data_IF_258329347521
#
_entry.id   IF_258329347521
#
_cell.length_a   1.000
_cell.length_b   1.000
_cell.length_c   1.000
_cell.angle_alpha   90.00
_cell.angle_beta   90.00
_cell.angle_gamma   90.00
#
_symmetry.space_group_name_H-M   'P 1'
#
loop_
_entity.id
_entity.type
_entity.pdbx_description
1 polymer ?
#
# COMPACT_ATOMS: atom_id res chain seq x y z
N UNK A 1 0.32 7.59 23.89
CA UNK A 1 -0.79 7.13 22.72
C UNK A 1 -1.69 8.16 22.93
N UNK A 2 -2.17 9.42 22.04
CA UNK A 2 -3.51 9.77 21.75
C UNK A 2 -4.54 9.90 20.79
N UNK A 3 -5.77 9.92 21.52
CA UNK A 3 -6.87 10.61 20.52
C UNK A 3 -6.45 10.74 18.94
N UNK A 4 -7.36 10.30 18.10
CA UNK A 4 -6.80 11.03 16.39
C UNK A 4 -7.92 11.22 15.86
N UNK A 5 -8.62 12.38 15.60
CA UNK A 5 -9.47 12.52 14.01
C UNK A 5 -9.06 13.16 13.10
N UNK A 6 -9.30 12.57 11.97
CA UNK A 6 -9.36 13.27 10.64
C UNK A 6 -10.38 14.43 10.45
N UNK A 7 -9.77 15.73 10.17
CA UNK A 7 -10.24 16.87 10.20
C UNK A 7 -9.76 18.09 9.42
N UNK A 8 -9.66 17.61 7.83
CA UNK A 8 -8.99 18.39 7.06
C UNK A 8 -9.31 19.75 6.80
N UNK A 9 -8.62 20.85 7.11
CA UNK A 9 -8.96 22.01 6.93
C UNK A 9 -10.03 22.51 5.40
N UNK A 10 -11.49 23.42 5.67
CA UNK A 10 -11.52 23.90 4.84
C UNK A 10 -11.07 24.60 3.42
N UNK A 11 -10.03 25.19 4.11
CA UNK A 11 -9.32 26.02 3.27
C UNK A 11 -8.02 24.66 2.32
N UNK A 12 -7.71 23.99 2.95
CA UNK A 12 -6.98 22.95 2.38
C UNK A 12 -7.60 22.27 1.36
N UNK A 13 -9.39 22.10 0.95
CA UNK A 13 -10.11 21.29 0.19
C UNK A 13 -10.01 22.62 -1.18
N UNK A 14 -9.80 23.77 -0.74
CA UNK A 14 -10.50 25.01 -1.54
C UNK A 14 -8.77 25.12 -2.34
N UNK A 15 -7.90 25.18 -1.49
CA UNK A 15 -6.69 25.20 -2.13
C UNK A 15 -6.34 23.71 -3.56
N UNK A 16 -6.88 22.69 -3.10
CA UNK A 16 -6.81 21.28 -4.16
C UNK A 16 -7.93 21.90 -5.60
N UNK A 17 -8.84 22.30 -4.98
CA UNK A 17 -10.00 23.04 -6.10
C UNK A 17 -9.17 23.89 -7.23
N UNK A 18 -8.58 24.67 -6.45
CA UNK A 18 -8.08 25.96 -7.01
C UNK A 18 -6.78 25.81 -7.78
N UNK A 19 -6.18 24.36 -7.45
CA UNK A 19 -5.18 24.09 -8.08
C UNK A 19 -5.62 22.78 -9.41
N UNK A 20 -6.48 22.30 -8.59
CA UNK A 20 -7.45 21.64 -9.95
C UNK A 20 -7.79 22.34 -11.50
N UNK A 21 -8.11 23.46 -10.95
CA UNK A 21 -8.60 24.68 -11.86
C UNK A 21 -7.69 25.39 -13.21
N UNK A 22 -6.55 25.29 -11.96
CA UNK A 22 -5.55 25.90 -13.08
C UNK A 22 -4.23 24.53 -13.71
N UNK A 23 -4.62 23.79 -14.00
CA UNK A 23 -4.15 22.87 -14.31
C UNK A 23 -3.67 23.13 -15.87
N UNK A 24 -2.09 22.73 -15.70
CA UNK A 24 -1.50 23.31 -16.73
C UNK A 24 -1.02 21.71 -17.93
N UNK A 25 -2.25 21.54 -18.28
CA UNK A 25 -1.84 20.54 -19.32
C UNK A 25 -1.17 19.98 -20.12
N UNK A 26 -0.37 18.78 -20.23
CA UNK A 26 0.42 18.63 -21.22
C UNK A 26 -0.37 18.66 -22.64
N UNK A 27 0.15 18.55 -23.83
CA UNK A 27 -0.44 18.36 -24.88
C UNK A 27 -0.55 17.31 -25.27
N UNK A 28 -1.82 17.01 -26.03
CA UNK A 28 -2.51 15.27 -25.85
C UNK A 28 -1.58 15.05 -26.94
N UNK A 29 -0.56 13.60 -27.11
CA UNK A 29 -0.45 12.87 -28.64
C UNK A 29 -1.54 11.85 -28.86
N UNK A 30 -1.22 12.01 -30.63
CA UNK A 30 -2.12 11.46 -31.15
C UNK A 30 -2.09 9.99 -31.10
N UNK A 31 -3.57 9.20 -30.71
CA UNK A 31 -3.74 7.75 -30.44
C UNK A 31 -3.36 7.51 -29.05
N UNK A 32 -3.08 8.24 -28.28
CA UNK A 32 -2.60 8.41 -26.90
C UNK A 32 -3.54 7.17 -26.38
N UNK A 33 -2.49 5.63 -25.47
CA UNK A 33 -2.91 4.71 -25.03
C UNK A 33 -1.49 4.49 -24.26
N UNK A 34 -2.29 3.75 -23.24
CA UNK A 34 -1.05 3.36 -22.05
C UNK A 34 0.37 2.81 -22.46
N UNK A 35 0.84 2.95 -23.85
CA UNK A 35 2.47 3.03 -24.22
C UNK A 35 2.98 3.79 -24.18
N UNK A 36 2.30 4.83 -23.98
CA UNK A 36 3.42 6.13 -23.16
C UNK A 36 3.39 5.96 -22.18
N UNK A 37 2.23 5.86 -21.24
CA UNK A 37 2.11 5.98 -20.05
C UNK A 37 0.54 5.95 -19.66
N UNK A 38 0.15 6.66 -18.19
CA UNK A 38 -1.35 6.99 -18.26
C UNK A 38 -1.57 8.40 -19.57
N UNK A 39 -3.23 7.49 -20.02
CA UNK A 39 -3.47 8.44 -20.87
C UNK A 39 -4.38 9.77 -20.61
N UNK A 40 -3.93 10.68 -21.20
CA UNK A 40 -4.38 12.08 -20.87
C UNK A 40 -5.88 12.29 -20.78
N UNK A 41 -6.46 11.56 -21.91
CA UNK A 41 -8.20 11.40 -21.46
C UNK A 41 -8.41 10.93 -19.88
N UNK A 42 -7.90 9.91 -19.30
CA UNK A 42 -8.17 9.37 -18.09
C UNK A 42 -7.40 9.63 -17.14
N UNK A 43 -7.11 10.43 -17.03
CA UNK A 43 -6.40 11.64 -16.12
C UNK A 43 -7.46 13.02 -15.88
N UNK A 44 -7.64 13.37 -17.25
CA UNK A 44 -8.79 14.67 -17.39
C UNK A 44 -9.74 14.47 -16.61
N UNK A 45 -10.54 12.81 -17.11
CA UNK A 45 -12.01 12.62 -16.55
C UNK A 45 -11.81 12.29 -14.95
N UNK A 46 -10.85 11.61 -14.48
CA UNK A 46 -10.64 11.03 -12.94
C UNK A 46 -9.94 12.78 -12.15
N UNK A 47 -9.73 13.68 -12.99
CA UNK A 47 -9.37 15.14 -12.30
C UNK A 47 -10.57 16.47 -12.21
N UNK A 48 -11.75 15.90 -13.32
CA UNK A 48 -12.76 16.71 -13.19
C UNK A 48 -13.76 15.80 -12.93
N UNK A 49 -13.91 14.68 -12.21
CA UNK A 49 -14.50 13.94 -11.15
C UNK A 49 -14.09 14.40 -9.90
N UNK A 50 -12.76 14.85 -9.61
CA UNK A 50 -12.36 15.03 -8.27
C UNK A 50 -12.35 16.44 -8.01
N UNK A 51 -12.59 17.27 -8.90
CA UNK A 51 -13.14 18.86 -8.88
C UNK A 51 -14.26 18.41 -8.89
N UNK A 52 -15.31 18.49 -9.33
CA UNK A 52 -17.31 18.05 -9.62
C UNK A 52 -17.60 17.20 -8.76
N UNK A 53 -17.05 15.83 -8.69
CA UNK A 53 -18.02 14.78 -8.11
C UNK A 53 -17.74 14.53 -6.77
N UNK A 54 -16.30 14.18 -6.78
CA UNK A 54 -16.20 13.54 -5.65
C UNK A 54 -15.81 14.27 -4.34
N UNK A 55 -16.20 13.91 -3.21
CA UNK A 55 -16.95 14.65 -2.10
C UNK A 55 -15.78 14.01 -0.64
N UNK A 56 -14.23 14.72 -0.25
CA UNK A 56 -13.66 14.09 0.86
C UNK A 56 -14.31 13.98 2.21
N UNK A 57 -15.87 14.85 2.31
CA UNK A 57 -15.72 14.43 3.29
C UNK A 57 -16.71 13.58 3.76
N UNK A 58 -17.13 12.78 2.89
CA UNK A 58 -17.75 11.47 2.98
C UNK A 58 -16.70 10.44 3.18
N UNK A 59 -15.33 11.04 2.77
CA UNK A 59 -14.28 9.45 2.90
C UNK A 59 -13.97 10.19 4.30
N UNK A 60 -13.84 11.24 4.81
CA UNK A 60 -13.31 11.49 6.34
C UNK A 60 -14.49 11.12 6.88
N UNK A 61 -15.68 11.24 6.99
CA UNK A 61 -16.55 10.62 7.76
C UNK A 61 -16.45 9.12 7.93
N UNK A 62 -16.09 8.49 6.48
CA UNK A 62 -15.93 6.88 6.73
C UNK A 62 -14.68 6.43 7.60
N UNK A 63 -14.03 6.99 7.59
CA UNK A 63 -12.41 7.00 8.17
C UNK A 63 -12.66 7.13 9.20
N UNK A 64 -13.37 8.30 9.88
CA UNK A 64 -13.75 8.75 11.09
C UNK A 64 -14.71 7.69 11.68
N UNK A 65 -15.42 7.12 11.24
CA UNK A 65 -16.14 6.20 11.85
C UNK A 65 -15.71 4.72 12.79
N UNK A 66 -14.47 4.79 12.50
CA UNK A 66 -13.68 4.27 13.22
C UNK A 66 -12.39 4.60 14.14
N UNK A 67 -12.33 4.42 15.66
CA UNK A 67 -11.34 4.54 16.29
C UNK A 67 -9.82 5.18 15.99
N UNK A 68 -9.27 5.92 15.90
CA UNK A 68 -7.90 6.61 15.19
C UNK A 68 -7.39 6.93 16.31
N UNK A 69 -5.99 6.78 16.26
CA UNK A 69 -4.75 6.97 16.88
C UNK A 69 -3.67 7.25 16.66
N UNK A 70 -3.04 8.18 17.41
CA UNK A 70 -1.42 8.04 16.98
C UNK A 70 -0.31 8.03 18.14
N UNK A 71 0.57 7.23 17.73
CA UNK A 71 2.01 7.50 18.75
C UNK A 71 2.94 7.41 18.08
N UNK A 72 4.05 7.37 18.86
CA UNK A 72 5.45 7.28 18.60
C UNK A 72 5.94 6.04 18.71
N UNK A 73 6.63 5.87 17.79
CA UNK A 73 7.15 4.63 17.54
C UNK A 73 8.92 4.93 17.00
N UNK A 74 10.39 4.82 17.89
CA UNK A 74 11.37 5.34 17.26
C UNK A 74 11.54 6.30 16.59
N UNK A 75 10.82 7.30 16.97
CA UNK A 75 10.92 8.63 16.52
C UNK A 75 9.93 9.28 15.92
N UNK A 76 9.30 8.09 15.28
CA UNK A 76 8.33 8.39 14.14
C UNK A 76 7.04 8.72 14.46
N UNK A 77 6.15 9.27 14.30
CA UNK A 77 4.76 9.17 14.50
C UNK A 77 3.84 8.65 13.52
N UNK A 78 3.55 7.33 14.46
CA UNK A 78 2.42 6.34 13.52
C UNK A 78 1.37 6.54 14.14
N UNK A 79 0.35 6.72 12.82
CA UNK A 79 -1.10 6.91 12.57
C UNK A 79 -1.54 5.59 12.75
N UNK A 80 -2.93 4.80 13.49
CA UNK A 80 -3.59 3.47 13.09
C UNK A 80 -5.32 4.13 13.35
N UNK A 81 -5.68 3.13 13.00
CA UNK A 81 -7.17 2.77 13.37
C UNK A 81 -6.90 1.47 13.68
N UNK A 82 -7.93 1.58 15.07
CA UNK A 82 -7.73 0.27 16.12
C UNK A 82 -8.97 -0.37 16.86
N UNK A 83 -10.03 -1.21 15.52
CA UNK A 83 -11.09 -1.58 15.89
C UNK A 83 -10.90 -2.76 17.33
N UNK A 84 -11.44 -2.90 18.23
CA UNK A 84 -12.07 -4.26 18.81
C UNK A 84 -13.04 -4.78 18.74
N UNK A 85 -12.87 -6.01 18.00
CA UNK A 85 -13.99 -7.02 18.16
C UNK A 85 -14.91 -7.15 19.35
N UNK A 86 -16.36 -6.72 19.36
CA UNK A 86 -17.14 -8.12 20.56
C UNK A 86 -16.60 -8.82 20.77
N UNK A 87 -16.05 -9.92 20.53
CA UNK A 87 -15.62 -11.21 20.71
C UNK A 87 -14.34 -10.58 21.33
N UNK A 88 -14.41 -11.14 23.25
CA UNK A 88 -13.47 -10.67 23.97
C UNK A 88 -11.89 -11.94 23.46
N UNK A 89 -12.03 -12.98 22.95
CA UNK A 89 -11.18 -14.16 22.45
C UNK A 89 -10.65 -13.50 20.92
N UNK A 90 -11.25 -12.89 20.80
CA UNK A 90 -10.86 -12.43 18.89
C UNK A 90 -9.64 -12.11 18.76
N UNK A 91 -9.01 -12.86 17.42
CA UNK A 91 -7.19 -12.77 17.58
C UNK A 91 -7.03 -11.08 16.64
N UNK A 92 -6.29 -10.78 17.77
CA UNK A 92 -5.11 -9.29 16.94
C UNK A 92 -5.02 -9.61 15.48
N UNK A 93 -4.93 -8.78 14.73
CA UNK A 93 -4.69 -8.55 13.31
C UNK A 93 -4.15 -7.25 12.80
N UNK A 94 -2.86 -7.25 12.36
CA UNK A 94 -2.43 -6.25 11.80
C UNK A 94 -2.60 -6.11 10.78
N UNK A 95 -3.20 -4.73 9.90
CA UNK A 95 -3.12 -4.84 8.64
C UNK A 95 -2.48 -3.65 7.32
N UNK A 96 -1.32 -4.35 7.20
CA UNK A 96 -0.60 -3.31 6.39
C UNK A 96 -0.94 -2.88 4.52
N UNK A 97 -0.97 -1.59 4.49
CA UNK A 97 -1.04 -1.27 3.09
C UNK A 97 0.17 -0.85 2.38
N UNK A 98 0.05 -0.90 0.86
CA UNK A 98 1.47 -0.76 0.40
C UNK A 98 1.36 0.48 -0.76
N UNK A 99 1.86 1.24 -1.71
CA UNK A 99 1.96 2.37 -2.27
C UNK A 99 1.39 2.04 -4.02
N UNK A 100 0.08 2.72 -4.44
CA UNK A 100 0.31 4.37 -4.01
C UNK A 100 -1.11 4.61 -2.78
N UNK A 101 -1.54 2.78 -2.31
CA UNK A 101 -1.81 3.09 -1.00
C UNK A 101 -2.31 3.68 0.04
N UNK A 102 -3.17 3.50 1.13
CA UNK A 102 -3.06 3.82 2.14
C UNK A 102 -4.31 3.16 3.51
N UNK A 103 -4.55 3.87 4.30
CA UNK A 103 -5.67 2.45 5.29
C UNK A 103 -6.80 2.65 4.55
N UNK A 104 -7.29 3.89 3.79
CA UNK A 104 -8.71 3.63 2.60
C UNK A 104 -8.71 2.42 2.40
N UNK A 105 -7.93 1.66 2.01
CA UNK A 105 -7.67 0.23 1.38
C UNK A 105 -8.74 -1.15 2.34
N UNK A 106 -8.70 -0.39 3.27
CA UNK A 106 -9.40 -1.78 4.03
C UNK A 106 -10.58 -1.28 4.30
N UNK A 107 -11.17 0.21 4.48
CA UNK A 107 -12.50 0.75 4.74
C UNK A 107 -13.94 -1.00 4.66
N UNK A 108 -13.72 -0.83 3.80
CA UNK A 108 -14.52 -2.21 3.03
C UNK A 108 -14.71 -3.39 3.72
N UNK A 109 -13.30 -3.91 4.04
CA UNK A 109 -13.08 -5.32 4.96
C UNK A 109 -13.45 -4.97 6.32
N UNK A 110 -12.86 -3.65 7.01
CA UNK A 110 -12.60 -3.59 8.30
C UNK A 110 -14.42 -4.17 8.83
N UNK A 111 -15.44 -3.52 8.69
CA UNK A 111 -16.36 -4.06 9.47
C UNK A 111 -17.09 -5.88 9.57
N UNK A 112 -16.57 -6.03 8.04
CA UNK A 112 -17.29 -7.22 7.98
C UNK A 112 -15.43 -8.41 9.06
N UNK A 113 -14.22 -7.98 9.33
CA UNK A 113 -13.05 -8.66 9.61
C UNK A 113 -13.85 -8.32 11.23
N UNK A 114 -13.97 -7.14 11.81
CA UNK A 114 -13.61 -6.81 12.89
C UNK A 114 -15.32 -7.56 13.90
N UNK A 115 -15.42 -8.60 13.39
CA UNK A 115 -16.47 -9.40 14.01
C UNK A 115 -16.02 -10.67 14.72
N UNK A 116 -14.44 -10.94 13.91
CA UNK A 116 -13.63 -12.16 14.60
C UNK A 116 -12.48 -11.54 14.91
N UNK A 117 -11.86 -10.48 14.46
CA UNK A 117 -10.62 -10.03 14.87
C UNK A 117 -10.83 -8.50 15.57
N UNK A 118 -9.88 -8.39 16.50
CA UNK A 118 -9.34 -6.94 17.16
C UNK A 118 -8.24 -6.49 15.84
N UNK A 119 -8.89 -5.23 15.30
CA UNK A 119 -7.98 -5.03 13.79
C UNK A 119 -7.40 -3.79 14.10
N UNK A 120 -5.92 -3.83 13.57
CA UNK A 120 -4.85 -2.59 14.10
C UNK A 120 -4.59 -2.03 12.24
N UNK A 121 -5.06 -1.24 12.19
CA UNK A 121 -4.45 -0.57 10.85
C UNK A 121 -3.73 0.40 10.51
N UNK A 122 -2.18 0.47 10.54
CA UNK A 122 -1.56 1.96 10.59
C UNK A 122 -1.64 2.34 9.45
N UNK A 123 -1.03 3.51 9.49
CA UNK A 123 -0.67 4.08 8.23
C UNK A 123 1.16 4.22 8.27
N UNK A 124 1.70 3.17 7.02
CA UNK A 124 2.86 3.53 6.96
C UNK A 124 4.05 4.42 7.30
N UNK A 125 4.94 4.49 8.00
CA UNK A 125 6.19 5.80 8.16
C UNK A 125 5.56 6.08 6.76
N UNK A 126 6.03 7.53 6.48
CA UNK A 126 6.13 8.53 5.29
C UNK A 126 5.06 8.74 4.02
N UNK A 127 3.75 7.69 5.06
CA UNK A 127 2.54 7.56 4.26
C UNK A 127 1.46 8.47 5.29
N UNK A 128 0.54 8.90 4.18
CA UNK A 128 -0.83 9.80 5.22
C UNK A 128 -0.76 10.34 6.90
N UNK A 129 -1.87 9.60 7.40
CA UNK A 129 -1.85 10.31 8.99
C UNK A 129 -0.65 9.76 9.38
N UNK A 130 0.50 8.95 9.10
CA UNK A 130 1.53 8.80 10.03
C UNK A 130 2.26 10.27 9.30
N UNK A 131 2.34 10.71 8.67
CA UNK A 131 3.41 11.96 8.10
C UNK A 131 4.81 11.79 7.26
N UNK A 132 5.60 12.64 7.09
CA UNK A 132 6.85 12.44 6.51
C UNK A 132 7.41 11.59 6.95
N UNK A 133 8.58 10.56 7.16
CA UNK A 133 9.53 9.97 7.86
C UNK A 133 10.93 10.90 7.92
N UNK A 134 11.37 11.35 9.26
CA UNK A 134 11.96 12.16 9.86
C UNK A 134 13.44 11.86 9.59
N UNK A 135 13.54 10.74 9.61
CA UNK A 135 14.55 9.89 9.29
C UNK A 135 14.98 8.87 7.99
N UNK A 136 16.65 8.57 7.55
CA UNK A 136 16.71 7.71 6.81
C UNK A 136 16.52 6.14 7.62
N UNK A 137 16.47 5.06 6.76
CA UNK A 137 16.40 3.90 7.49
C UNK A 137 14.89 3.19 7.58
N UNK A 138 13.91 4.10 7.18
CA UNK A 138 12.59 3.36 7.58
C UNK A 138 12.35 2.15 6.09
N UNK A 139 12.82 1.18 6.23
CA UNK A 139 13.30 0.27 5.49
C UNK A 139 11.93 -0.60 5.52
N UNK A 140 11.71 -2.19 5.17
CA UNK A 140 10.93 -2.92 5.63
C UNK A 140 11.07 -3.28 7.05
N UNK A 141 12.24 -3.85 7.84
CA UNK A 141 12.71 -4.32 8.86
C UNK A 141 12.40 -3.37 9.95
N UNK A 142 12.39 -2.26 9.51
CA UNK A 142 12.09 -1.07 10.41
C UNK A 142 10.94 -1.48 10.87
N UNK A 143 10.14 -0.97 9.91
CA UNK A 143 8.44 -1.05 9.89
C UNK A 143 7.99 -2.21 10.66
N UNK A 144 8.33 -3.42 10.18
CA UNK A 144 7.92 -4.71 10.64
C UNK A 144 8.97 -4.58 12.30
N UNK A 145 9.35 -4.18 12.80
CA UNK A 145 9.65 -3.61 14.24
C UNK A 145 8.90 -2.81 14.77
N UNK A 146 8.47 -1.76 14.06
CA UNK A 146 7.52 -0.79 14.85
C UNK A 146 6.16 -1.25 15.25
N UNK A 147 5.47 -2.08 14.15
CA UNK A 147 4.51 -3.02 13.82
C UNK A 147 4.68 -4.01 15.03
N UNK A 148 5.58 -4.94 15.30
CA UNK A 148 5.33 -5.54 16.80
C UNK A 148 5.51 -4.65 18.47
N UNK A 149 6.20 -3.82 18.18
CA UNK A 149 6.00 -2.39 18.84
C UNK A 149 4.81 -2.03 19.04
N UNK A 150 4.37 -1.22 18.29
CA UNK A 150 2.23 -1.13 18.14
C UNK A 150 1.67 -2.52 18.85
N UNK A 151 1.56 -3.54 18.04
CA UNK A 151 0.98 -4.62 18.68
C UNK A 151 1.53 -4.83 20.82
N UNK A 152 2.72 -5.00 20.86
CA UNK A 152 2.86 -5.18 22.20
C UNK A 152 2.12 -3.58 23.24
N UNK A 153 2.84 -2.38 22.34
CA UNK A 153 1.88 -1.47 23.20
C UNK A 153 0.30 -1.77 23.65
N UNK A 154 -0.41 -2.10 22.16
CA UNK A 154 -1.84 -2.09 22.88
C UNK A 154 -2.06 -3.70 23.71
N UNK A 155 -1.09 -4.13 23.66
CA UNK A 155 -0.96 -5.50 25.07
C UNK A 155 -1.39 -6.89 24.12
N UNK A 156 -1.02 -6.21 23.11
CA UNK A 156 -1.14 -8.15 21.73
C UNK A 156 -0.14 -8.71 22.12
N UNK A 157 0.11 -9.63 22.76
CA UNK A 157 1.41 -10.76 23.34
C UNK A 157 1.47 -11.55 21.71
N UNK A 158 0.38 -12.36 20.91
CA UNK A 158 0.15 -12.78 20.33
C UNK A 158 -0.96 -12.48 18.97
N UNK A 159 -0.57 -12.38 18.07
CA UNK A 159 -1.29 -11.68 16.93
C UNK A 159 -1.11 -12.20 15.39
N UNK A 160 -1.93 -12.04 14.09
CA UNK A 160 -1.69 -12.26 13.24
C UNK A 160 -1.35 -11.16 12.14
N UNK A 161 -0.51 -11.31 11.21
CA UNK A 161 -0.12 -10.45 10.14
C UNK A 161 -0.88 -10.30 8.81
N UNK A 162 -1.38 -9.73 8.39
CA UNK A 162 -2.10 -9.41 6.86
C UNK A 162 -1.28 -8.29 6.23
N UNK A 163 -1.79 -8.09 4.44
CA UNK A 163 -1.30 -6.86 4.04
C UNK A 163 -0.66 -7.31 2.17
N UNK A 164 -1.05 -6.32 1.51
CA UNK A 164 -1.31 -6.34 0.27
C UNK A 164 0.25 -5.54 -0.17
N UNK A 165 0.49 -5.64 -1.30
CA UNK A 165 1.44 -4.70 -1.89
C UNK A 165 3.12 -4.44 -1.06
N UNK A 166 3.13 -3.58 -0.42
CA UNK A 166 4.24 -3.21 0.57
C UNK A 166 3.74 -4.31 1.98
N UNK A 167 2.68 -4.16 2.01
CA UNK A 167 2.39 -5.01 3.52
C UNK A 167 2.39 -6.68 3.04
N UNK A 168 2.24 -7.04 2.03
CA UNK A 168 2.82 -8.04 1.35
C UNK A 168 4.55 -8.57 1.63
N UNK A 169 5.24 -7.23 1.42
CA UNK A 169 6.52 -7.82 2.12
C UNK A 169 7.06 -7.18 3.49
N UNK A 170 6.18 -6.46 4.38
CA UNK A 170 6.32 -6.14 5.50
C UNK A 170 5.67 -7.25 6.55
N UNK A 171 4.78 -8.00 6.66
CA UNK A 171 3.88 -9.16 7.22
C UNK A 171 4.64 -10.03 7.07
N UNK A 172 5.26 -10.59 6.54
CA UNK A 172 6.14 -12.01 6.55
C UNK A 172 7.60 -11.23 7.32
N UNK A 173 7.98 -10.71 7.08
CA UNK A 173 8.84 -9.82 7.91
C UNK A 173 8.90 -10.19 9.69
N UNK A 174 7.72 -9.32 10.18
CA UNK A 174 7.05 -9.37 10.79
C UNK A 174 6.85 -10.79 11.50
N UNK A 175 6.40 -11.90 11.13
CA UNK A 175 6.42 -13.07 11.27
C UNK A 175 7.72 -14.06 11.45
N UNK A 176 8.67 -13.12 11.16
CA UNK A 176 10.45 -13.58 10.71
C UNK A 176 11.40 -12.93 11.80
N UNK A 177 10.64 -11.42 12.50
CA UNK A 177 11.63 -11.18 13.64
C UNK A 177 10.52 -11.55 14.87
N UNK A 178 9.27 -12.46 15.15
CA UNK A 178 8.29 -12.24 16.37
C UNK A 178 7.76 -13.16 16.02
N UNK A 179 8.90 -14.19 15.82
CA UNK A 179 8.04 -15.48 15.26
C UNK A 179 7.02 -16.46 16.61
N UNK A 180 7.60 -16.05 17.74
CA UNK A 180 6.77 -15.67 19.20
C UNK A 180 5.62 -15.56 19.73
N UNK A 181 5.25 -13.90 19.07
CA UNK A 181 4.03 -13.61 18.91
C UNK A 181 3.13 -13.61 17.51
N UNK A 182 3.57 -14.24 16.51
CA UNK A 182 2.80 -14.01 15.12
C UNK A 182 2.22 -15.43 15.09
N UNK A 183 0.91 -15.62 14.95
CA UNK A 183 0.37 -17.39 14.68
C UNK A 183 -0.14 -17.48 13.39
N UNK A 184 0.42 -16.64 12.45
CA UNK A 184 0.22 -16.63 11.16
C UNK A 184 0.28 -15.63 10.51
N UNK A 185 0.81 -15.12 8.73
CA UNK A 185 0.66 -14.47 8.11
C UNK A 185 -0.15 -14.53 6.91
N UNK A 186 -0.80 -13.60 6.05
CA UNK A 186 -1.46 -13.65 5.55
C UNK A 186 -1.35 -12.86 4.20
N UNK A 187 -1.05 -12.76 2.56
CA UNK A 187 -0.41 -12.10 1.79
C UNK A 187 -1.21 -12.29 0.51
N UNK A 188 -1.28 -11.19 -0.59
CA UNK A 188 -1.97 -11.16 -1.96
C UNK A 188 -0.93 -10.76 -2.78
N UNK A 189 0.43 -10.82 -2.18
CA UNK A 189 1.64 -10.90 -3.17
C UNK A 189 2.42 -11.95 -2.99
N UNK A 190 3.40 -12.52 -3.74
CA UNK A 190 4.64 -13.25 -3.45
C UNK A 190 5.68 -12.28 -4.33
N UNK A 191 6.66 -11.89 -4.32
CA UNK A 191 7.63 -11.44 -4.88
C UNK A 191 8.57 -12.76 -4.94
N UNK A 192 8.56 -13.38 -6.19
CA UNK A 192 9.88 -14.30 -6.47
C UNK A 192 10.71 -13.84 -6.90
N UNK A 193 12.19 -14.10 -6.82
CA UNK A 193 13.52 -13.91 -7.18
C UNK A 193 13.74 -14.97 -8.08
N UNK A 194 13.87 -14.08 -9.56
CA UNK A 194 13.80 -14.80 -10.95
C UNK A 194 15.07 -14.23 -11.83
N UNK A 195 16.38 -13.80 -10.94
CA UNK A 195 17.60 -13.26 -11.35
C UNK A 195 18.15 -14.53 -11.64
N UNK A 196 17.93 -15.72 -11.63
CA UNK A 196 18.64 -17.31 -11.81
C UNK A 196 17.92 -17.96 -12.68
N UNK A 197 18.21 -18.61 -13.46
CA UNK A 197 17.26 -18.75 -14.63
C UNK A 197 16.39 -20.44 -14.26
N UNK A 198 15.25 -20.31 -14.73
CA UNK A 198 14.55 -21.39 -14.07
C UNK A 198 14.90 -22.43 -15.40
N UNK A 199 15.61 -23.61 -14.85
CA UNK A 199 15.92 -24.96 -16.15
C UNK A 199 14.73 -25.75 -15.98
N UNK A 200 14.20 -26.02 -17.19
CA UNK A 200 12.99 -27.22 -17.61
C UNK A 200 11.55 -26.03 -17.34
N UNK A 201 11.33 -25.04 -16.94
CA UNK A 201 10.27 -24.39 -16.61
C UNK A 201 8.47 -24.87 -17.01
N UNK A 202 7.55 -25.17 -16.06
CA UNK A 202 6.50 -26.07 -16.30
C UNK A 202 5.11 -25.13 -16.73
N UNK A 203 4.44 -25.80 -17.89
CA UNK A 203 4.08 -24.32 -18.79
C UNK A 203 3.19 -22.91 -17.95
N UNK A 204 2.73 -23.43 -16.67
CA UNK A 204 2.29 -22.28 -15.55
C UNK A 204 3.67 -21.19 -15.41
N UNK A 205 4.63 -22.07 -14.76
CA UNK A 205 5.99 -20.95 -14.58
C UNK A 205 6.36 -20.37 -15.82
N UNK A 206 6.54 -20.97 -16.93
CA UNK A 206 6.90 -20.33 -18.40
C UNK A 206 5.43 -18.26 -18.48
N UNK A 207 4.39 -19.06 -18.59
CA UNK A 207 3.20 -17.58 -18.08
C UNK A 207 3.79 -17.01 -17.24
N UNK A 208 4.28 -17.04 -16.50
CA UNK A 208 4.29 -16.27 -14.94
C UNK A 208 6.21 -15.67 -15.08
N UNK A 209 7.03 -16.66 -15.94
CA UNK A 209 8.20 -15.45 -16.18
C UNK A 209 7.55 -14.32 -17.39
N UNK A 210 6.79 -15.06 -18.17
CA UNK A 210 6.21 -13.80 -19.72
C UNK A 210 5.52 -12.59 -18.65
N UNK A 211 4.43 -12.85 -17.94
CA UNK A 211 4.06 -12.26 -17.09
C UNK A 211 5.15 -10.90 -16.54
N UNK A 212 6.68 -11.67 -15.63
CA UNK A 212 7.15 -10.54 -14.80
C UNK A 212 7.62 -9.92 -15.73
N UNK A 213 8.24 -10.63 -16.98
CA UNK A 213 9.36 -9.78 -18.33
C UNK A 213 8.49 -8.48 -18.74
N UNK A 214 7.02 -8.94 -19.14
CA UNK A 214 5.72 -7.61 -19.38
C UNK A 214 5.80 -6.33 -18.38
N UNK A 215 5.80 -6.96 -17.47
CA UNK A 215 5.47 -6.15 -15.87
C UNK A 215 6.67 -5.15 -16.26
N UNK A 216 7.83 -6.01 -15.88
CA UNK A 216 9.61 -4.81 -15.82
C UNK A 216 9.47 -4.38 -17.16
N UNK A 217 9.08 -4.46 -18.21
CA UNK A 217 9.10 -3.11 -19.72
C UNK A 217 8.33 -2.61 -19.34
N UNK A 218 6.58 -2.86 -18.97
CA UNK A 218 5.88 -1.80 -19.28
C UNK A 218 5.53 -0.99 -17.62
N UNK A 219 5.66 -1.59 -16.63
CA UNK A 219 4.97 -1.39 -15.55
C UNK A 219 6.03 -0.72 -14.65
N UNK A 220 7.38 -0.93 -14.37
CA UNK A 220 8.55 -0.70 -13.37
C UNK A 220 9.38 0.34 -13.46
N UNK A 221 8.90 1.53 -14.21
CA UNK A 221 9.28 2.85 -14.55
C UNK A 221 9.18 3.37 -13.28
N UNK A 222 7.73 3.49 -12.19
CA UNK A 222 7.62 4.45 -11.32
C UNK A 222 8.99 3.72 -10.05
N UNK A 223 8.82 2.41 -10.05
CA UNK A 223 9.60 1.58 -8.71
C UNK A 223 11.03 1.91 -9.18
N UNK A 224 11.79 2.44 -10.22
CA UNK A 224 13.00 2.58 -10.88
C UNK A 224 13.30 3.99 -10.20
N UNK A 225 12.43 4.87 -10.33
CA UNK A 225 12.55 6.52 -10.58
C UNK A 225 12.51 6.59 -8.52
N UNK A 226 11.54 5.58 -8.03
CA UNK A 226 11.37 5.96 -6.67
C UNK A 226 12.22 5.06 -5.86
N UNK A 227 12.93 3.93 -6.48
CA UNK A 227 14.43 3.58 -5.61
C UNK A 227 15.25 3.80 -5.95
N UNK A 228 15.44 5.12 -7.16
CA UNK A 228 16.61 5.62 -7.37
C UNK A 228 16.89 6.89 -6.64
N UNK A 229 15.70 7.72 -7.38
CA UNK A 229 16.04 9.33 -6.97
C UNK A 229 14.69 9.62 -6.79
N UNK A 230 13.76 9.20 -5.14
CA UNK A 230 12.47 9.65 -5.44
C UNK A 230 12.01 10.93 -4.72
N UNK A 231 12.93 11.80 -4.52
CA UNK A 231 13.08 13.50 -3.88
C UNK A 231 13.16 14.45 -5.16
N UNK A 232 13.91 13.79 -6.52
CA UNK A 232 13.59 14.29 -7.52
C UNK A 232 12.01 14.60 -8.31
N UNK A 233 11.19 13.67 -8.13
CA UNK A 233 9.79 13.73 -8.20
C UNK A 233 9.07 14.44 -7.43
N UNK A 234 9.38 14.55 -6.24
CA UNK A 234 8.49 14.67 -4.96
C UNK A 234 7.95 16.04 -5.18
N UNK A 235 8.81 16.97 -5.67
CA UNK A 235 8.37 18.30 -6.25
C UNK A 235 7.57 18.47 -6.83
N UNK A 236 7.40 18.08 -7.99
CA UNK A 236 6.39 17.62 -9.13
C UNK A 236 5.08 16.79 -8.36
N UNK A 237 5.31 15.87 -7.56
CA UNK A 237 4.11 15.50 -6.88
C UNK A 237 3.68 15.98 -5.86
N UNK A 238 4.41 16.98 -4.65
CA UNK A 238 3.85 17.64 -3.87
C UNK A 238 3.21 18.89 -4.27
N UNK A 239 3.36 19.59 -5.13
CA UNK A 239 3.12 20.68 -5.98
C UNK A 239 1.73 20.65 -6.83
N UNK A 240 1.51 19.40 -7.85
CA UNK A 240 0.57 19.25 -9.13
C UNK A 240 -0.46 18.03 -8.37
N UNK A 241 -1.46 18.33 -7.81
CA UNK A 241 -2.61 17.65 -7.30
C UNK A 241 -2.36 16.35 -8.93
N UNK A 242 -2.73 16.71 -10.53
CA UNK A 242 -3.10 16.02 -11.58
C UNK A 242 -1.65 15.47 -11.38
N UNK A 243 -0.13 15.83 -11.17
CA UNK A 243 0.78 15.53 -11.55
C UNK A 243 0.80 14.14 -10.30
N UNK A 244 0.39 13.98 -9.17
CA UNK A 244 0.28 13.30 -8.22
C UNK A 244 -1.05 12.14 -8.66
N UNK A 245 -2.22 12.57 -8.73
CA UNK A 245 -3.33 11.53 -10.21
C UNK A 245 -2.28 11.01 -11.08
N UNK A 246 -2.06 11.47 -12.03
CA UNK A 246 -1.52 10.64 -13.23
C UNK A 246 -0.43 9.66 -12.84
N UNK A 247 0.94 9.76 -11.74
CA UNK A 247 1.38 9.25 -10.99
C UNK A 247 1.07 7.84 -10.49
N UNK A 248 0.05 8.39 -9.90
CA UNK A 248 -0.66 6.95 -9.00
C UNK A 248 -1.04 6.30 -10.05
N UNK A 249 -2.00 6.92 -10.87
CA UNK A 249 -2.91 6.03 -12.20
C UNK A 249 -1.90 4.88 -13.13
N UNK A 250 -0.67 4.87 -12.85
CA UNK A 250 0.57 4.47 -13.49
C UNK A 250 -0.23 2.55 -12.71
N UNK A 251 -1.08 2.27 -11.76
CA UNK A 251 -1.41 1.55 -10.97
C UNK A 251 -2.86 1.22 -10.98
N UNK A 252 -3.55 2.30 -10.65
CA UNK A 252 -4.44 2.83 -10.77
C UNK A 252 -5.34 2.80 -11.99
N UNK A 253 -5.23 1.95 -12.68
CA UNK A 253 -5.67 2.00 -14.37
C UNK A 253 -7.00 1.63 -14.08
N UNK A 254 -7.94 2.10 -15.27
CA UNK A 254 -9.06 2.03 -16.10
C UNK A 254 -10.09 0.88 -15.13
N UNK A 255 -10.92 0.81 -14.42
CA UNK A 255 -11.82 -0.23 -14.35
C UNK A 255 -11.63 -0.46 -12.81
N UNK A 256 -10.95 0.31 -11.88
CA UNK A 256 -10.75 0.24 -10.59
C UNK A 256 -11.47 1.89 -10.50
N UNK A 257 -12.65 1.84 -9.09
CA UNK A 257 -13.32 2.57 -8.89
C UNK A 257 -12.77 3.72 -8.53
N UNK A 258 -13.07 5.36 -9.19
CA UNK A 258 -12.61 6.59 -9.15
C UNK A 258 -12.93 7.11 -7.72
N UNK A 259 -13.96 6.56 -6.88
CA UNK A 259 -13.98 6.92 -5.69
C UNK A 259 -13.24 6.38 -4.57
N UNK A 260 -12.84 5.13 -5.53
CA UNK A 260 -11.53 4.42 -4.23
C UNK A 260 -10.11 4.90 -4.64
N UNK A 261 -9.67 5.53 -5.48
CA UNK A 261 -8.34 6.13 -6.30
C UNK A 261 -8.27 6.97 -5.12
N UNK A 262 -9.68 8.03 -5.87
CA UNK A 262 -9.63 9.60 -4.99
C UNK A 262 -9.58 9.68 -4.10
N UNK A 263 -9.78 8.32 -2.98
CA UNK A 263 -9.66 8.34 -1.76
C UNK A 263 -7.99 7.82 -1.24
N UNK A 264 -7.32 7.58 -2.11
CA UNK A 264 -6.29 7.36 -1.85
C UNK A 264 -5.35 8.42 -2.23
N UNK A 265 -5.65 9.10 -2.88
CA UNK A 265 -4.85 10.19 -3.77
C UNK A 265 -4.76 11.33 -2.71
N UNK A 266 -5.82 11.70 -2.45
CA UNK A 266 -6.27 12.39 -1.74
C UNK A 266 -5.71 12.43 -0.36
N UNK A 267 -5.72 11.57 0.34
CA UNK A 267 -4.74 11.48 1.56
C UNK A 267 -3.62 11.60 0.97
N UNK A 268 -2.78 11.35 0.17
CA UNK A 268 -1.48 11.53 0.11
C UNK A 268 -0.89 12.54 0.27
N UNK A 269 -2.13 14.01 -1.12
CA UNK A 269 -2.39 15.00 -1.28
C UNK A 269 -2.74 16.00 0.14
N UNK A 270 -3.49 15.82 0.44
CA UNK A 270 -3.95 16.54 2.41
C UNK A 270 -2.99 16.28 3.39
N UNK A 271 -2.41 15.23 3.02
CA UNK A 271 -1.28 15.11 4.40
C UNK A 271 -0.01 15.77 3.96
N UNK A 272 0.28 16.03 2.43
CA UNK A 272 2.04 16.35 1.56
C UNK A 272 2.36 14.92 1.95
N UNK A 273 2.27 13.82 1.61
CA UNK A 273 2.73 12.68 1.88
C UNK A 273 3.22 12.28 0.62
N UNK A 274 2.72 12.75 -0.44
CA UNK A 274 2.73 12.19 -1.96
C UNK A 274 4.56 11.80 -2.11
N UNK A 275 5.56 12.97 -1.26
CA UNK A 275 7.03 12.44 -1.99
C UNK A 275 7.31 11.90 -0.73
N UNK A 276 6.95 11.78 0.30
CA UNK A 276 7.94 10.91 1.53
C UNK A 276 7.32 9.60 1.31
N UNK A 277 6.02 8.75 0.72
CA UNK A 277 5.64 7.43 0.96
C UNK A 277 6.22 7.19 -0.21
N UNK A 278 7.24 7.46 -1.38
CA UNK A 278 8.34 7.02 -2.40
C UNK A 278 9.26 7.07 -1.73
N UNK A 279 9.68 6.97 -0.42
CA UNK A 279 11.27 6.51 0.22
C UNK A 279 11.19 5.30 0.89
N UNK A 280 10.05 4.64 0.66
CA UNK A 280 9.80 3.47 1.30
C UNK A 280 10.79 2.38 0.34
N UNK A 281 10.36 2.57 -1.40
CA UNK A 281 11.24 1.88 -2.28
C UNK A 281 12.76 2.13 -2.44
N UNK A 282 13.22 3.32 -2.13
CA UNK A 282 14.70 3.96 -1.78
C UNK A 282 15.52 3.23 -0.71
N UNK A 283 14.63 3.08 0.46
CA UNK A 283 15.08 2.15 1.47
C UNK A 283 15.17 1.02 1.29
N UNK A 284 14.47 0.23 0.77
CA UNK A 284 14.34 -1.00 0.74
C UNK A 284 15.27 -1.93 -0.44
N UNK A 285 15.69 -0.63 -1.17
CA UNK A 285 16.40 -1.08 -2.70
C UNK A 285 18.04 -1.00 -2.31
N UNK A 286 18.03 -0.23 -0.90
CA UNK A 286 19.27 -0.09 -0.35
C UNK A 286 19.47 -1.14 0.95
N UNK A 287 18.35 -1.67 1.53
CA UNK A 287 18.48 -2.95 2.55
C UNK A 287 19.26 -4.11 2.21
N UNK A 288 20.13 -4.36 2.81
CA UNK A 288 21.09 -5.41 2.31
C UNK A 288 20.16 -6.54 2.35
N UNK A 289 20.46 -7.74 1.43
CA UNK A 289 20.36 -8.66 1.51
C UNK A 289 19.29 -9.85 2.70
N UNK A 290 18.50 -10.87 2.91
CA UNK A 290 17.93 -10.69 4.12
C UNK A 290 19.13 -12.35 4.39
N UNK A 291 19.27 -12.21 5.25
CA UNK A 291 20.26 -13.45 6.20
C UNK A 291 19.43 -14.39 7.05
N UNK A 292 19.34 -15.42 7.02
CA UNK A 292 18.61 -16.49 7.94
C UNK A 292 17.05 -17.54 7.49
N UNK A 293 16.62 -18.27 7.76
CA UNK A 293 15.59 -19.28 8.03
C UNK A 293 14.06 -17.92 7.83
N UNK A 294 13.43 -18.57 6.58
CA UNK A 294 11.97 -17.94 6.79
C UNK A 294 11.33 -17.99 8.15
N UNK A 295 10.82 -17.36 9.32
CA UNK A 295 10.52 -17.61 10.72
C UNK A 295 9.55 -18.81 10.75
N UNK A 296 9.35 -19.56 10.48
CA UNK A 296 8.61 -20.96 10.42
C UNK A 296 7.03 -20.64 10.72
N UNK A 297 6.67 -19.56 11.11
CA UNK A 297 5.45 -18.52 10.81
C UNK A 297 4.62 -18.98 9.60
N UNK A 298 3.38 -19.78 9.97
CA UNK A 298 2.51 -20.04 8.52
C UNK A 298 2.41 -19.26 7.76
N UNK A 299 2.37 -19.38 6.16
CA UNK A 299 2.24 -18.20 5.59
C UNK A 299 1.11 -18.64 5.02
N UNK A 300 0.15 -17.57 4.68
CA UNK A 300 -0.65 -17.86 3.59
C UNK A 300 -1.33 -17.28 2.29
N UNK A 301 -1.22 -17.77 1.39
CA UNK A 301 -1.38 -16.27 -0.14
C UNK A 301 -2.89 -16.80 -0.92
N UNK A 302 -2.95 -15.27 -1.18
CA UNK A 302 -4.33 -15.60 -2.09
C UNK A 302 -3.76 -14.86 -3.36
N UNK A 303 -3.89 -15.94 -4.30
CA UNK A 303 -3.35 -15.47 -5.45
C UNK A 303 -4.66 -15.19 -6.55
N UNK A 304 -4.26 -13.22 -7.31
CA UNK A 304 -5.64 -13.46 -8.09
C UNK A 304 -5.03 -13.15 -9.16
N UNK A 305 -5.96 -13.81 -10.42
CA UNK A 305 -6.39 -13.62 -11.72
C UNK A 305 -5.18 -12.69 -12.52
N UNK A 306 -5.82 -11.35 -12.34
CA UNK A 306 -4.67 -10.23 -12.79
C UNK A 306 -3.87 -9.39 -11.88
N UNK A 307 -3.37 -9.95 -10.99
CA UNK A 307 -1.71 -9.86 -10.41
C UNK A 307 -0.74 -10.54 -10.73
N UNK A 308 0.52 -9.89 -9.94
CA UNK A 308 2.01 -10.39 -10.11
C UNK A 308 1.25 -11.85 -9.52
N UNK A 309 1.92 -12.91 -10.57
CA UNK A 309 1.82 -14.37 -10.64
C UNK A 309 3.50 -15.07 -9.75
N UNK A 310 3.50 -15.50 -8.88
CA UNK A 310 4.61 -15.96 -8.05
C UNK A 310 4.59 -17.40 -8.67
N UNK A 311 6.22 -17.38 -8.76
CA UNK A 311 6.63 -19.18 -9.37
C UNK A 311 6.63 -19.94 -7.98
N UNK A 312 5.76 -20.59 -7.67
CA UNK A 312 5.34 -21.71 -6.59
C UNK A 312 6.43 -22.01 -6.43
N UNK A 313 7.77 -22.94 -7.21
CA UNK A 313 8.99 -23.54 -6.29
C UNK A 313 9.77 -22.16 -5.75
N UNK A 314 9.47 -20.97 -6.02
CA UNK A 314 10.27 -20.25 -5.54
C UNK A 314 10.02 -19.86 -4.27
N UNK A 315 8.87 -19.82 -3.83
CA UNK A 315 7.88 -19.56 -2.69
C UNK A 315 7.59 -20.83 -1.74
N UNK A 316 8.78 -21.80 -1.29
CA UNK A 316 8.48 -22.67 -0.13
C UNK A 316 7.91 -22.65 0.88
N UNK A 317 7.94 -21.48 1.37
CA UNK A 317 7.63 -21.24 2.70
C UNK A 317 6.11 -20.55 2.48
N UNK A 318 5.49 -20.46 1.69
CA UNK A 318 3.81 -20.41 1.65
C UNK A 318 3.80 -21.87 2.10
N UNK A 319 2.55 -22.05 2.88
CA UNK A 319 1.99 -22.98 3.78
C UNK A 319 0.64 -23.46 3.18
N UNK A 320 -0.33 -22.00 2.82
CA UNK A 320 -1.48 -22.50 2.16
C UNK A 320 -1.64 -21.34 1.24
N UNK A 321 -1.94 -21.64 -0.34
CA UNK A 321 -1.88 -21.15 -1.39
C UNK A 321 -3.37 -21.39 -1.85
N UNK A 322 -4.00 -19.98 -1.81
CA UNK A 322 -5.18 -20.37 -2.73
C UNK A 322 -5.63 -19.37 -3.81
N UNK A 323 -6.19 -19.52 -5.04
CA UNK A 323 -6.58 -19.06 -6.72
C UNK A 323 -7.68 -18.41 -6.37
N UNK A 324 -7.93 -17.05 -6.86
CA UNK A 324 -8.98 -16.79 -7.31
C UNK A 324 -9.25 -16.29 -8.65
N UNK A 325 -9.88 -16.10 -9.32
CA UNK A 325 -10.14 -15.79 -10.87
C UNK A 325 -10.85 -14.63 -10.30
N UNK A 326 -11.60 -13.19 -9.41
CA UNK A 326 -11.78 -12.20 -8.95
C UNK A 326 -11.24 -11.36 -8.50
N UNK A 327 -10.86 -10.28 -8.06
CA UNK A 327 -10.25 -9.52 -7.65
C UNK A 327 -9.01 -9.53 -7.88
N UNK A 328 -7.98 -8.45 -7.36
CA UNK A 328 -6.70 -8.34 -7.92
C UNK A 328 -5.73 -7.67 -7.09
N UNK A 329 -4.62 -6.23 -7.50
CA UNK A 329 -4.02 -5.89 -6.65
C UNK A 329 -4.44 -5.40 -5.25
N UNK A 330 -5.33 -4.59 -5.66
CA UNK A 330 -6.49 -4.51 -4.50
C UNK A 330 -7.52 -5.09 -3.59
N UNK A 331 -7.25 -5.93 -3.29
CA UNK A 331 -8.07 -6.89 -2.94
C UNK A 331 -9.24 -7.12 -2.01
N UNK A 332 -8.91 -6.24 -1.20
CA UNK A 332 -9.86 -5.43 -0.01
C UNK A 332 -10.63 -4.44 -0.77
N UNK A 333 -10.90 -3.77 -1.44
CA UNK A 333 -11.80 -3.26 -2.21
C UNK A 333 -12.66 -4.16 -3.26
#
# INVERSE_FOLDING_TARGET
>A
MENFRIDIPQRDLDDLHDRLDRTRWPADFPDEDWDYGVPGRYVRELAGYWRHGYDWRRTEARLNAYPQFRTIIDGQTVHFAHLRSERPDALPLILTHGWPGSVAEFLDVLGPLSRNFHLVVPSLPGFGFSGPTRERGWNVTRIARAWVTLMRQLGYERFGAAGNDWGSTISPEIGRIAPEAVVGVHVTQIWTDTDQPIEDPAPDERAALENHAWLAEHLNAYAAVQSQQPQSLAYALTDSPVGLLGWHCLIYREGVDPDYVLDNVSIHWLTGTAGSAMRIYREFSRQKPRTGQDGGVPLGYAQFKDDYQPIRRLAPAVTKWNKYDTGGHFAAH
#
